data_IF_520555541004
#
_entry.id   IF_520555541004
#
_cell.length_a   1.000
_cell.length_b   1.000
_cell.length_c   1.000
_cell.angle_alpha   90.00
_cell.angle_beta   90.00
_cell.angle_gamma   90.00
#
_symmetry.space_group_name_H-M   'P 1'
#
loop_
_entity.id
_entity.type
_entity.pdbx_description
1 polymer ?
#
# COMPACT_ATOMS: atom_id res chain seq x y z
N UNK A 1 6.36 4.09 -15.91
CA UNK A 1 5.64 4.39 -15.14
C UNK A 1 3.89 3.92 -14.82
N UNK A 2 2.83 3.79 -16.20
CA UNK A 2 1.82 2.89 -15.59
C UNK A 2 2.34 1.18 -15.63
N UNK A 3 3.22 0.72 -16.25
CA UNK A 3 3.72 -0.71 -15.91
C UNK A 3 4.06 -0.88 -14.67
N UNK A 4 4.59 -0.15 -13.87
CA UNK A 4 4.51 0.00 -12.33
C UNK A 4 3.69 -0.16 -11.47
N UNK A 5 2.96 0.81 -12.27
CA UNK A 5 1.81 0.50 -10.71
C UNK A 5 0.38 -0.98 -11.43
N UNK A 6 0.55 -1.05 -12.75
CA UNK A 6 -0.38 -2.46 -13.48
C UNK A 6 0.48 -3.10 -12.71
N UNK A 7 1.91 -3.35 -12.78
CA UNK A 7 1.83 -4.91 -12.33
C UNK A 7 2.16 -4.48 -10.55
N UNK A 8 2.25 -3.76 -9.88
CA UNK A 8 2.09 -3.97 -8.26
C UNK A 8 0.50 -3.88 -8.06
N UNK A 9 -0.56 -3.02 -8.52
CA UNK A 9 -1.70 -3.85 -8.93
C UNK A 9 -1.87 -5.32 -9.36
N UNK A 10 -1.43 -5.91 -10.24
CA UNK A 10 -1.18 -7.48 -10.21
C UNK A 10 -0.94 -8.05 -9.12
N UNK A 11 0.05 -7.81 -8.86
CA UNK A 11 0.83 -8.28 -7.46
C UNK A 11 -0.48 -8.31 -6.08
N UNK A 12 -1.12 -7.25 -5.94
CA UNK A 12 -2.46 -6.94 -5.10
C UNK A 12 -3.37 -8.16 -5.44
N UNK A 13 -3.74 -7.88 -6.35
CA UNK A 13 -4.95 -8.65 -6.62
C UNK A 13 -4.59 -10.65 -6.51
N UNK A 14 -3.13 -10.64 -6.84
CA UNK A 14 -2.66 -12.27 -6.54
C UNK A 14 -2.78 -12.47 -5.06
N UNK A 15 -2.20 -11.55 -4.44
CA UNK A 15 -2.08 -11.44 -2.97
C UNK A 15 -3.91 -11.50 -2.21
N UNK A 16 -4.37 -11.13 -3.10
CA UNK A 16 -6.20 -10.69 -2.53
C UNK A 16 -6.70 -12.44 -2.59
N UNK A 17 -5.80 -13.10 -3.71
CA UNK A 17 -6.70 -14.27 -4.01
C UNK A 17 -6.21 -15.33 -2.92
N UNK A 18 -4.92 -14.73 -2.65
CA UNK A 18 -4.40 -15.84 -1.33
C UNK A 18 -5.22 -15.43 0.03
N UNK A 19 -5.31 -14.41 0.74
CA UNK A 19 -5.85 -13.87 1.32
C UNK A 19 -7.45 -14.71 1.75
N UNK A 20 -8.30 -14.35 0.48
CA UNK A 20 -9.52 -15.12 0.42
C UNK A 20 -9.35 -16.38 0.74
N UNK A 21 -8.54 -17.67 0.22
CA UNK A 21 -8.04 -19.08 0.38
C UNK A 21 -7.83 -19.26 1.71
N UNK A 22 -7.03 -18.00 2.30
CA UNK A 22 -6.73 -18.53 3.54
C UNK A 22 -7.80 -18.38 4.67
N UNK A 23 -8.63 -17.24 4.44
CA UNK A 23 -9.86 -17.12 4.91
C UNK A 23 -10.97 -18.06 4.99
N UNK A 24 -11.33 -18.75 3.91
CA UNK A 24 -12.23 -19.92 3.78
C UNK A 24 -11.50 -21.13 4.62
N UNK A 25 -10.44 -21.05 4.29
CA UNK A 25 -9.82 -22.30 4.87
C UNK A 25 -9.46 -22.38 6.33
N UNK A 26 -8.75 -21.32 6.91
CA UNK A 26 -8.82 -21.00 8.16
C UNK A 26 -9.93 -20.79 9.21
N UNK A 27 -11.17 -21.18 8.70
CA UNK A 27 -12.84 -21.18 9.41
C UNK A 27 -12.82 -19.55 10.47
N UNK A 28 -12.13 -18.90 10.02
CA UNK A 28 -12.16 -17.38 10.41
C UNK A 28 -13.87 -16.92 10.91
N UNK A 29 -14.10 -16.61 11.83
CA UNK A 29 -14.79 -16.10 12.10
C UNK A 29 -15.30 -14.92 10.91
N UNK A 30 -16.70 -14.58 10.04
CA UNK A 30 -17.45 -13.54 9.45
C UNK A 30 -16.65 -12.03 9.83
N UNK A 31 -16.89 -11.80 11.30
CA UNK A 31 -16.12 -10.45 11.58
C UNK A 31 -14.48 -10.15 11.30
N UNK A 32 -14.19 -11.29 11.74
CA UNK A 32 -12.57 -11.56 11.40
C UNK A 32 -11.95 -11.47 9.63
N UNK A 33 -12.75 -12.45 9.17
CA UNK A 33 -12.86 -11.94 7.37
C UNK A 33 -12.69 -10.29 6.73
N UNK A 34 -14.23 -9.82 7.84
CA UNK A 34 -14.42 -8.70 7.67
C UNK A 34 -13.59 -7.37 7.51
N UNK A 35 -12.71 -7.72 8.81
CA UNK A 35 -11.50 -6.87 9.03
C UNK A 35 -10.51 -7.21 8.06
N UNK A 36 -10.21 -8.39 7.91
CA UNK A 36 -9.11 -8.68 7.05
C UNK A 36 -9.32 -7.78 5.69
N UNK A 37 -10.35 -8.10 5.15
CA UNK A 37 -10.93 -7.55 3.78
C UNK A 37 -10.52 -5.72 4.04
N UNK A 38 -11.47 -5.27 4.81
CA UNK A 38 -11.14 -4.14 5.12
C UNK A 38 -9.58 -3.53 5.75
N UNK A 39 -8.79 -4.10 6.17
CA UNK A 39 -7.45 -4.09 5.74
C UNK A 39 -6.52 -4.53 4.57
N UNK A 40 -6.96 -4.99 4.07
CA UNK A 40 -6.70 -5.24 2.64
C UNK A 40 -6.66 -4.21 1.49
N UNK A 41 -7.80 -2.99 1.97
CA UNK A 41 -7.91 -1.82 0.75
C UNK A 41 -6.38 -1.08 1.46
N UNK A 42 -5.79 -1.72 2.30
CA UNK A 42 -4.76 -0.58 2.63
C UNK A 42 -3.21 -0.71 1.45
N UNK A 43 -3.23 -2.26 1.18
CA UNK A 43 -2.60 -2.61 0.12
C UNK A 43 -2.79 -2.38 -1.34
N UNK A 44 -3.74 -1.94 -1.67
CA UNK A 44 -4.75 -1.26 -2.49
C UNK A 44 -3.79 -0.01 -2.60
N UNK A 45 -4.13 0.64 -1.43
CA UNK A 45 -3.65 2.14 -1.35
C UNK A 45 -1.72 2.29 -1.70
N UNK A 46 -1.41 1.28 -0.86
CA UNK A 46 -0.01 1.64 -0.94
C UNK A 46 0.05 1.40 -2.33
N UNK A 47 0.21 0.44 -3.28
CA UNK A 47 0.40 -0.11 -4.51
C UNK A 47 0.30 1.77 -4.96
N UNK A 48 -0.90 1.62 -4.85
CA UNK A 48 -1.42 3.12 -6.02
C UNK A 48 -0.13 4.38 -5.02
N UNK A 49 0.37 4.83 -4.29
CA UNK A 49 1.46 5.62 -4.04
C UNK A 49 3.03 5.83 -5.13
N UNK A 50 2.89 6.75 -5.38
CA UNK A 50 4.00 6.74 -6.35
C UNK A 50 5.54 7.41 -5.58
N UNK A 51 5.52 6.79 -4.30
CA UNK A 51 6.59 7.40 -3.46
C UNK A 51 8.11 7.26 -3.99
N UNK A 52 8.28 5.72 -4.83
CA UNK A 52 9.59 5.59 -6.00
C UNK A 52 9.61 6.77 -6.78
N UNK A 53 8.67 7.34 -7.49
CA UNK A 53 8.38 8.23 -8.47
C UNK A 53 9.32 9.26 -7.52
N UNK A 54 8.63 10.14 -6.56
CA UNK A 54 9.23 11.34 -5.79
C UNK A 54 10.52 10.95 -5.29
N UNK A 55 10.93 9.46 -4.82
CA UNK A 55 12.20 9.33 -4.33
C UNK A 55 13.15 9.57 -5.60
N UNK A 56 12.49 9.22 -6.93
CA UNK A 56 13.68 8.98 -7.75
C UNK A 56 13.84 10.52 -8.38
N UNK A 57 12.71 11.50 -8.46
CA UNK A 57 12.72 12.68 -8.76
C UNK A 57 13.40 13.64 -7.69
N UNK A 58 13.68 13.17 -6.13
CA UNK A 58 14.65 13.49 -5.21
C UNK A 58 13.82 14.66 -4.73
N UNK A 59 12.28 14.55 -4.60
CA UNK A 59 11.00 15.57 -4.20
C UNK A 59 10.58 15.01 -3.11
N UNK A 60 11.32 14.93 -2.37
CA UNK A 60 11.14 14.22 -0.81
C UNK A 60 9.58 15.05 -0.07
N UNK A 61 9.61 16.27 -0.61
CA UNK A 61 8.63 17.24 0.25
C UNK A 61 7.03 16.54 -0.30
N UNK A 62 6.85 16.41 -1.73
CA UNK A 62 5.55 16.02 -1.75
C UNK A 62 5.23 14.49 -1.00
N UNK A 63 6.27 13.60 -1.13
CA UNK A 63 5.84 12.07 -0.06
C UNK A 63 5.48 12.66 1.33
N UNK A 64 6.45 13.77 2.08
CA UNK A 64 6.19 14.08 3.63
C UNK A 64 4.68 14.86 3.56
N UNK A 65 3.93 15.93 2.52
CA UNK A 65 2.99 16.88 2.59
C UNK A 65 1.81 15.74 2.18
N UNK A 66 2.11 14.91 1.13
CA UNK A 66 0.85 13.88 1.08
C UNK A 66 0.23 12.99 2.38
N UNK A 67 1.43 12.57 2.70
CA UNK A 67 1.83 11.30 3.65
C UNK A 67 1.10 11.81 5.12
N UNK A 68 1.49 13.19 5.70
CA UNK A 68 1.25 13.70 6.96
C UNK A 68 -0.32 14.29 6.79
N UNK A 69 -0.67 14.95 5.04
CA UNK A 69 -1.89 15.45 5.94
C UNK A 69 -2.95 14.72 5.55
N UNK A 70 -3.02 13.14 4.61
CA UNK A 70 -3.76 11.68 4.88
C UNK A 70 -3.65 11.45 6.38
N UNK A 71 -2.35 11.41 6.89
CA UNK A 71 -2.62 10.44 8.14
C UNK A 71 -3.14 11.47 9.24
N UNK A 72 -2.77 12.54 9.01
CA UNK A 72 -3.61 13.72 10.19
C UNK A 72 -5.02 14.11 9.91
N UNK A 73 -5.50 13.61 8.82
CA UNK A 73 -7.00 13.65 8.63
C UNK A 73 -7.61 12.71 9.22
N UNK A 74 -6.85 11.11 9.15
CA UNK A 74 -6.74 9.75 9.02
C UNK A 74 -7.08 9.83 11.08
N UNK A 75 -6.11 10.79 11.46
CA UNK A 75 -6.38 10.64 12.86
C UNK A 75 -7.91 11.42 13.64
N UNK A 76 -7.64 12.49 13.16
CA UNK A 76 -9.36 13.33 13.13
C UNK A 76 -10.45 12.39 13.21
N UNK A 77 -10.78 11.76 12.00
CA UNK A 77 -11.20 11.21 12.06
C UNK A 77 -11.78 9.94 12.65
N UNK A 78 -10.99 9.54 13.00
CA UNK A 78 -10.55 8.20 14.27
C UNK A 78 -11.02 8.86 15.50
N UNK A 79 -10.67 9.99 15.96
CA UNK A 79 -11.31 10.52 17.09
C UNK A 79 -12.33 10.88 17.15
N UNK A 80 -13.24 11.30 16.22
CA UNK A 80 -14.24 11.80 16.20
C UNK A 80 -15.34 10.71 16.18
N UNK A 81 -14.85 9.49 14.63
CA UNK A 81 -15.98 8.66 14.74
C UNK A 81 -16.08 6.99 15.47
N UNK A 82 -14.58 6.97 16.34
CA UNK A 82 -14.45 5.88 16.79
C UNK A 82 -14.91 6.69 18.51
N UNK A 83 -16.23 6.22 18.81
CA UNK A 83 -16.72 5.88 20.50
C UNK A 83 -16.33 4.78 20.94
N UNK A 84 -16.62 3.68 20.72
CA UNK A 84 -16.79 2.22 21.31
C UNK A 84 -15.72 1.34 20.71
N UNK A 85 -15.50 0.40 21.74
CA UNK A 85 -14.08 -0.38 21.35
C UNK A 85 -14.47 -2.14 20.22
N UNK A 86 -15.41 -1.68 20.39
CA UNK A 86 -16.42 -2.41 19.58
C UNK A 86 -16.60 -2.11 17.50
N UNK A 87 -15.76 -1.23 17.57
CA UNK A 87 -15.85 -0.55 16.20
C UNK A 87 -14.66 -0.92 15.47
N UNK A 88 -13.91 -1.95 15.57
CA UNK A 88 -12.82 -2.30 14.82
C UNK A 88 -12.71 -2.69 13.52
N UNK A 89 -13.96 -2.41 13.09
CA UNK A 89 -14.35 -2.61 11.43
C UNK A 89 -14.09 -1.61 11.14
N UNK A 90 -14.99 -0.02 11.32
CA UNK A 90 -15.15 0.91 11.39
C UNK A 90 -13.29 1.58 11.39
N UNK A 91 -12.83 0.94 12.43
CA UNK A 91 -11.29 2.02 12.37
C UNK A 91 -10.25 1.09 11.22
N UNK A 92 -10.60 -0.32 11.26
CA UNK A 92 -9.84 -0.81 9.74
C UNK A 92 -9.60 -0.20 8.65
N UNK A 93 -11.41 0.25 8.42
CA UNK A 93 -11.51 1.02 6.83
C UNK A 93 -11.09 2.50 6.78
N UNK A 94 -11.45 3.15 8.16
CA UNK A 94 -10.89 4.64 8.64
C UNK A 94 -9.00 4.93 7.92
N UNK A 95 -8.46 3.54 8.68
CA UNK A 95 -6.95 3.36 8.69
C UNK A 95 -6.68 3.06 7.20
N UNK A 96 -7.76 2.25 6.09
CA UNK A 96 -7.42 1.60 4.95
C UNK A 96 -7.36 2.78 4.08
N UNK A 97 -7.99 3.92 4.69
CA UNK A 97 -8.74 5.29 3.56
C UNK A 97 -7.62 5.76 3.48
N UNK A 98 -6.52 6.21 4.45
CA UNK A 98 -5.24 6.57 4.58
C UNK A 98 -4.55 6.97 3.68
N UNK A 99 -4.43 5.58 2.81
CA UNK A 99 -3.34 4.60 2.22
C UNK A 99 -3.74 5.15 0.99
N UNK A 100 -4.88 5.08 0.60
CA UNK A 100 -5.92 5.24 -0.43
C UNK A 100 -5.70 7.23 -0.92
N UNK A 101 -6.06 7.41 0.39
CA UNK A 101 -5.78 9.20 -0.19
C UNK A 101 -4.61 9.89 0.12
N UNK A 102 -3.44 9.31 0.77
CA UNK A 102 -1.89 9.41 0.69
C UNK A 102 -1.65 9.10 -1.46
N UNK A 103 -2.35 7.79 -1.69
CA UNK A 103 -1.90 7.43 -3.19
C UNK A 103 -2.66 8.12 -3.95
N UNK A 104 -4.25 8.59 -3.64
CA UNK A 104 -4.41 9.57 -5.10
C UNK A 104 -3.98 11.33 -4.68
N UNK A 105 -3.33 11.63 -3.57
CA UNK A 105 -2.94 12.90 -3.33
C UNK A 105 -1.22 12.54 -3.93
N UNK A 106 -0.37 11.53 -4.22
CA UNK A 106 0.47 11.80 -4.96
C UNK A 106 0.21 11.35 -6.37
N UNK A 107 -0.96 10.96 -7.14
CA UNK A 107 -0.93 11.09 -8.30
C UNK A 107 -1.50 12.54 -8.74
N UNK A 108 -2.66 13.41 -8.16
CA UNK A 108 -2.80 14.29 -8.08
C UNK A 108 -1.19 15.68 -8.33
N UNK A 109 -0.60 15.38 -7.40
CA UNK A 109 0.49 16.14 -7.58
C UNK A 109 1.59 15.69 -8.64
N UNK A 110 1.63 14.53 -9.24
CA UNK A 110 2.56 13.82 -10.41
C UNK A 110 1.64 14.35 -11.72
N UNK A 111 0.59 14.58 -11.68
CA UNK A 111 0.08 14.86 -12.92
C UNK A 111 0.00 16.30 -13.05
N UNK A 112 -0.14 17.25 -11.69
CA UNK A 112 -0.27 18.63 -12.10
C UNK A 112 1.03 19.21 -12.21
N UNK A 113 1.78 19.15 -11.40
CA UNK A 113 3.45 19.04 -11.00
C UNK A 113 4.76 19.34 -12.64
N UNK A 114 4.17 17.39 -12.88
CA UNK A 114 5.13 16.57 -13.73
C UNK A 114 4.58 16.32 -15.00
N UNK A 115 2.91 16.60 -15.43
CA UNK A 115 2.43 16.28 -16.61
C UNK A 115 2.70 14.95 -16.95
N UNK A 116 2.22 14.01 -15.79
CA UNK A 116 2.58 12.41 -16.01
C UNK A 116 1.18 12.01 -15.82
N UNK A 117 0.68 11.08 -17.13
CA UNK A 117 -0.55 10.86 -17.47
C UNK A 117 0.26 9.38 -17.06
N UNK A 118 -1.21 8.89 -16.75
CA UNK A 118 -1.43 7.16 -16.78
C UNK A 118 -1.61 6.86 -18.18
N UNK A 119 -0.40 6.05 -18.79
CA UNK A 119 -1.07 5.15 -20.30
C UNK A 119 -1.41 3.81 -20.01
N UNK A 120 -1.71 3.25 -21.05
CA UNK A 120 -1.56 1.47 -21.29
C UNK A 120 -0.26 1.23 -21.52
N UNK A 121 0.37 0.35 -20.37
CA UNK A 121 1.43 -0.71 -20.21
C UNK A 121 1.22 -1.75 -21.15
N UNK A 122 2.37 -2.15 -22.23
CA UNK A 122 2.35 -3.73 -22.85
C UNK A 122 2.67 -4.55 -21.62
N UNK A 123 2.20 -5.88 -21.75
CA UNK A 123 2.25 -6.89 -21.03
C UNK A 123 3.76 -7.18 -20.88
N UNK A 124 4.72 -7.21 -22.50
CA UNK A 124 6.15 -7.01 -22.39
C UNK A 124 6.68 -6.13 -21.33
N UNK A 125 6.67 -4.94 -21.33
CA UNK A 125 6.84 -3.78 -20.10
C UNK A 125 6.74 -4.09 -19.13
N UNK A 126 5.70 -4.37 -18.72
CA UNK A 126 5.22 -4.78 -17.26
C UNK A 126 6.20 -5.99 -16.74
N UNK A 127 6.39 -7.07 -17.51
CA UNK A 127 7.37 -8.45 -17.35
C UNK A 127 8.79 -7.83 -17.20
N UNK A 128 9.27 -6.92 -18.01
CA UNK A 128 10.70 -6.23 -18.00
C UNK A 128 10.87 -5.49 -16.87
N UNK A 129 10.15 -4.61 -16.36
CA UNK A 129 10.14 -4.16 -14.67
C UNK A 129 9.96 -4.71 -13.87
N UNK A 130 9.31 -6.01 -13.35
CA UNK A 130 9.03 -6.96 -13.12
C UNK A 130 10.77 -7.56 -12.53
N UNK A 131 11.27 -8.33 -14.05
CA UNK A 131 12.72 -8.83 -13.97
C UNK A 131 13.45 -8.14 -13.60
N UNK A 132 13.64 -6.77 -13.59
CA UNK A 132 14.80 -5.83 -13.22
C UNK A 132 14.37 -5.10 -11.75
N UNK A 133 13.13 -5.46 -11.36
CA UNK A 133 12.88 -5.10 -10.09
C UNK A 133 13.39 -5.79 -9.30
N UNK A 134 13.54 -7.28 -9.81
CA UNK A 134 13.32 -8.74 -9.03
C UNK A 134 14.37 -8.62 -8.12
N UNK A 135 15.77 -8.37 -8.43
CA UNK A 135 17.25 -8.29 -7.72
C UNK A 135 17.02 -7.26 -6.08
N UNK A 136 16.69 -6.24 -6.71
CA UNK A 136 16.11 -4.94 -5.52
C UNK A 136 14.89 -5.50 -4.29
N UNK A 137 14.13 -6.04 -5.16
CA UNK A 137 13.12 -7.13 -3.78
C UNK A 137 13.99 -8.00 -3.52
N UNK A 138 14.75 -9.04 -3.90
CA UNK A 138 15.42 -10.01 -3.23
C UNK A 138 16.32 -9.45 -1.89
N UNK A 139 16.96 -8.22 -2.14
CA UNK A 139 18.30 -7.56 -1.55
C UNK A 139 17.13 -6.78 -0.67
N UNK A 140 15.85 -6.00 -0.84
CA UNK A 140 15.11 -5.59 0.31
C UNK A 140 14.56 -6.91 1.50
N UNK A 141 14.28 -7.79 0.80
CA UNK A 141 13.37 -8.89 1.22
C UNK A 141 14.41 -9.95 2.31
N UNK A 142 15.53 -9.90 1.87
CA UNK A 142 17.14 -10.66 2.79
C UNK A 142 17.50 -9.31 3.77
N UNK A 143 17.57 -8.19 3.66
CA UNK A 143 17.84 -6.76 4.65
C UNK A 143 16.30 -6.63 6.07
N UNK A 144 15.06 -7.22 5.12
CA UNK A 144 13.87 -7.41 6.40
C UNK A 144 14.70 -8.11 7.57
N UNK A 145 14.66 -9.60 6.39
CA UNK A 145 14.33 -11.07 7.27
C UNK A 145 15.71 -10.68 8.13
N UNK A 146 17.03 -10.34 7.84
CA UNK A 146 18.16 -10.26 8.76
C UNK A 146 17.83 -9.18 9.77
N UNK A 147 17.03 -8.70 9.67
CA UNK A 147 17.24 -6.96 10.47
C UNK A 147 16.09 -7.79 11.69
N UNK A 148 14.99 -8.31 11.19
CA UNK A 148 14.05 -8.95 12.29
C UNK A 148 14.86 -10.56 13.14
N UNK A 149 15.73 -10.95 12.55
CA UNK A 149 16.23 -11.82 13.10
C UNK A 149 17.52 -11.74 14.13
N UNK A 150 18.05 -10.48 13.89
CA UNK A 150 18.98 -9.95 14.88
C UNK A 150 18.29 -9.18 15.58
N UNK A 151 17.33 -8.39 15.89
CA UNK A 151 16.26 -8.13 16.43
C UNK A 151 15.40 -9.22 17.74
N UNK A 152 15.64 -10.26 17.12
CA UNK A 152 14.88 -11.17 18.21
C UNK A 152 16.53 -12.43 19.00
N UNK A 153 17.22 -11.98 18.40
CA UNK A 153 18.59 -12.83 19.07
C UNK A 153 19.42 -11.13 20.28
N UNK A 154 18.77 -10.59 20.20
CA UNK A 154 19.10 -9.12 21.62
C UNK A 154 18.37 -9.17 22.41
N UNK A 155 17.35 -9.83 22.64
CA UNK A 155 16.07 -9.57 23.62
C UNK A 155 16.34 -11.37 24.16
#
# INVERSE_FOLDING_TARGET
MSAVVIARLGLVAACFVVVIILGITSAATGDQLSCMLALFSMLVGIALQLNWLFQGLQDMKVITIATAAARGLSVILIFLLINNPGQLMLYSFLYSITFLASGVITHVFAWKRYGIKMGFASIKQILGEMRDGMPIFLSSAAGKIIGNAVSYTHL
#
